data_IF_793393448221
#
_entry.id   IF_793393448221
#
_cell.length_a   1.000
_cell.length_b   1.000
_cell.length_c   1.000
_cell.angle_alpha   90.00
_cell.angle_beta   90.00
_cell.angle_gamma   90.00
#
_symmetry.space_group_name_H-M   'P 1'
#
loop_
_entity.id
_entity.type
_entity.pdbx_description
1 polymer ?
#
# COMPACT_ATOMS: atom_id res chain seq x y z
N UNK A 1 -14.16 -8.12 1.49
CA UNK A 1 -12.95 -7.03 1.13
C UNK A 1 -12.15 -7.52 2.04
N UNK A 2 -10.59 -7.74 1.96
CA UNK A 2 -9.56 -8.10 2.58
C UNK A 2 -9.01 -6.41 2.78
N UNK A 3 -8.32 -6.63 3.83
CA UNK A 3 -6.93 -5.62 3.99
C UNK A 3 -5.62 -6.06 3.73
N UNK A 4 -4.84 -5.69 2.85
CA UNK A 4 -3.63 -6.35 2.71
C UNK A 4 -3.04 -5.02 2.97
N UNK A 5 -1.37 -5.65 3.80
CA UNK A 5 -0.66 -4.91 3.55
C UNK A 5 0.98 -5.48 2.56
N UNK A 6 1.72 -4.65 1.95
CA UNK A 6 2.53 -5.09 1.05
C UNK A 6 3.89 -4.21 1.73
N UNK A 7 5.16 -5.04 1.41
CA UNK A 7 6.19 -4.40 0.99
C UNK A 7 6.99 -4.53 0.30
N UNK A 8 7.98 -3.42 -0.12
CA UNK A 8 8.52 -3.86 -1.37
C UNK A 8 10.18 -3.57 -1.61
N UNK A 9 10.71 -4.13 -2.10
CA UNK A 9 12.44 -3.55 -2.03
C UNK A 9 12.53 -2.56 -3.04
N UNK A 10 12.66 -1.64 -2.25
CA UNK A 10 12.84 -0.21 -3.10
C UNK A 10 14.47 0.17 -2.34
N UNK A 11 15.79 -0.14 -3.40
CA UNK A 11 17.01 0.54 -3.22
C UNK A 11 17.08 1.95 -3.24
N UNK A 12 16.14 2.45 -3.77
CA UNK A 12 16.20 4.19 -4.64
C UNK A 12 14.77 4.50 -4.72
N UNK A 13 14.41 5.71 -3.32
CA UNK A 13 13.07 5.97 -3.14
C UNK A 13 12.63 7.17 -4.40
N UNK A 14 13.69 8.00 -4.92
CA UNK A 14 13.32 9.10 -5.80
C UNK A 14 12.58 8.57 -6.64
N UNK A 15 12.41 7.58 -7.15
CA UNK A 15 11.96 7.22 -8.77
C UNK A 15 10.50 6.58 -8.17
N UNK A 16 9.78 6.71 -6.85
CA UNK A 16 8.70 5.89 -6.29
C UNK A 16 7.96 7.00 -5.35
N UNK A 17 6.23 6.80 -5.54
CA UNK A 17 5.59 7.58 -4.59
C UNK A 17 5.65 7.78 -3.20
N UNK A 18 5.65 8.55 -2.53
CA UNK A 18 5.97 9.37 -0.59
C UNK A 18 5.66 8.12 -0.14
N UNK A 19 6.53 7.39 0.89
CA UNK A 19 6.25 6.94 1.54
C UNK A 19 5.59 5.33 1.45
N UNK A 20 6.00 5.01 0.20
CA UNK A 20 6.16 3.81 -0.18
C UNK A 20 7.11 2.92 0.76
N UNK A 21 7.93 3.31 0.94
CA UNK A 21 9.37 2.57 1.52
C UNK A 21 9.03 2.22 2.35
N UNK A 22 8.10 2.83 3.45
CA UNK A 22 7.07 2.10 4.62
C UNK A 22 6.53 1.31 4.61
N UNK A 23 5.84 0.97 2.81
CA UNK A 23 4.74 0.19 2.83
C UNK A 23 3.86 0.40 2.38
N UNK A 24 2.46 -0.49 1.93
CA UNK A 24 1.55 0.38 1.45
C UNK A 24 0.26 -0.68 1.90
N UNK A 25 -0.75 -0.11 2.16
CA UNK A 25 -2.23 -0.61 2.32
C UNK A 25 -3.19 -0.33 1.18
N UNK A 26 -3.92 -1.40 0.93
CA UNK A 26 -4.79 -1.42 0.30
C UNK A 26 -6.01 -2.37 0.34
N UNK A 27 -7.12 -2.09 0.12
CA UNK A 27 -8.60 -2.91 0.59
C UNK A 27 -9.00 -3.30 -0.76
N UNK A 28 -9.04 -4.33 -0.83
CA UNK A 28 -9.20 -5.40 -2.53
C UNK A 28 -10.07 -6.23 -2.18
N UNK A 29 -10.72 -7.09 -3.27
CA UNK A 29 -11.50 -8.09 -2.98
C UNK A 29 -10.90 -9.78 -2.90
N UNK A 30 -9.51 -9.51 -3.32
CA UNK A 30 -8.51 -10.31 -3.90
C UNK A 30 -6.98 -9.73 -3.92
N UNK A 31 -6.43 -10.41 -4.27
CA UNK A 31 -4.94 -10.25 -4.53
C UNK A 31 -4.64 -9.47 -5.74
N UNK A 32 -5.33 -10.85 -6.96
CA UNK A 32 -5.12 -10.04 -8.24
C UNK A 32 -5.53 -8.40 -8.10
N UNK A 33 -7.09 -8.10 -7.43
CA UNK A 33 -7.80 -6.95 -7.43
C UNK A 33 -6.73 -5.93 -6.47
N UNK A 34 -5.89 -6.60 -5.23
CA UNK A 34 -5.10 -5.79 -4.86
C UNK A 34 -3.86 -5.06 -5.97
N UNK A 35 -3.27 -5.72 -6.73
CA UNK A 35 -1.87 -5.59 -7.50
C UNK A 35 -2.93 -4.62 -8.40
N UNK A 36 -4.06 -4.77 -8.97
CA UNK A 36 -4.48 -3.80 -10.48
C UNK A 36 -5.05 -2.68 -10.01
N UNK A 37 -5.12 -2.79 -8.58
CA UNK A 37 -5.70 -1.13 -7.63
C UNK A 37 -3.71 -0.77 -7.90
N UNK A 38 -2.80 -1.30 -7.12
CA UNK A 38 -1.37 -0.89 -7.33
C UNK A 38 -1.02 -0.27 -7.93
N UNK A 39 -1.24 -1.00 -9.78
CA UNK A 39 -0.80 -0.78 -10.96
C UNK A 39 -2.00 0.74 -11.40
N UNK A 40 -2.65 0.76 -11.47
CA UNK A 40 -3.36 1.83 -11.88
C UNK A 40 -3.52 3.23 -11.10
N UNK A 41 -3.49 2.74 -9.48
CA UNK A 41 -3.50 4.34 -8.77
C UNK A 41 -1.92 4.99 -8.08
N UNK A 42 -1.21 3.94 -8.31
CA UNK A 42 0.10 4.34 -7.16
C UNK A 42 1.31 4.21 -8.23
N UNK A 43 1.44 2.88 -9.31
CA UNK A 43 2.17 3.01 -10.10
C UNK A 43 1.96 2.89 -11.71
N UNK A 44 1.15 3.78 -11.63
CA UNK A 44 0.27 3.76 -13.15
C UNK A 44 1.59 4.09 -14.74
N UNK A 45 2.59 4.73 -13.75
CA UNK A 45 3.79 5.14 -14.77
C UNK A 45 5.24 4.73 -14.72
N UNK A 46 5.46 3.69 -13.84
CA UNK A 46 6.40 3.32 -13.55
C UNK A 46 6.38 1.40 -13.12
N UNK A 47 6.73 0.60 -13.22
CA UNK A 47 6.70 -0.77 -12.90
C UNK A 47 7.01 -0.53 -11.09
N UNK A 48 5.54 -2.16 -10.50
CA UNK A 48 5.96 -1.99 -9.41
C UNK A 48 7.04 -2.82 -9.16
N UNK A 49 7.32 -2.16 -7.86
CA UNK A 49 8.68 -2.63 -7.42
C UNK A 49 8.70 -4.25 -6.76
N UNK A 50 9.92 -5.13 -6.56
CA UNK A 50 9.49 -6.56 -6.34
C UNK A 50 8.66 -6.40 -4.89
N UNK A 51 7.61 -7.36 -4.81
CA UNK A 51 6.67 -7.34 -3.57
C UNK A 51 7.72 -8.56 -2.91
N UNK A 52 7.74 -8.02 -1.68
CA UNK A 52 8.55 -9.15 -1.02
C UNK A 52 7.88 -9.59 0.38
N UNK A 53 7.23 -8.64 0.45
CA UNK A 53 5.80 -9.32 1.78
C UNK A 53 4.45 -8.88 1.32
N UNK A 54 3.52 -9.92 1.36
CA UNK A 54 2.24 -9.77 1.43
C UNK A 54 1.61 -10.01 2.59
N UNK A 55 0.86 -9.52 3.18
CA UNK A 55 -0.22 -9.83 4.23
C UNK A 55 -1.33 -9.52 4.21
N UNK A 56 -2.82 -10.59 4.23
CA UNK A 56 -4.04 -10.48 4.13
C UNK A 56 -4.26 -10.50 5.46
N UNK A 57 -5.43 -9.85 5.16
CA UNK A 57 -6.23 -9.48 6.71
C UNK A 57 -5.48 -8.98 7.64
N UNK A 58 -4.86 -7.83 6.87
CA UNK A 58 -3.92 -7.50 8.74
C UNK A 58 -4.40 -6.32 9.15
N UNK A 59 -4.20 -6.55 10.76
CA UNK A 59 -4.77 -5.74 11.69
C UNK A 59 -4.41 -4.37 11.91
N UNK A 60 -4.16 -3.12 11.18
CA UNK A 60 -3.82 -2.07 10.93
C UNK A 60 -3.11 -1.41 12.42
N UNK A 61 -4.25 -2.23 13.90
CA UNK A 61 -3.24 -1.68 15.21
C UNK A 61 -2.01 -1.97 15.26
N UNK A 62 -1.49 -3.38 14.50
CA UNK A 62 -0.06 -3.85 14.40
C UNK A 62 1.17 -3.71 13.47
N UNK A 63 0.00 -1.89 12.82
CA UNK A 63 1.30 -1.25 12.34
C UNK A 63 1.75 -0.46 12.78
N UNK A 64 2.81 0.55 12.15
CA UNK A 64 3.90 1.63 13.09
C UNK A 64 2.44 2.79 13.29
N UNK A 65 2.56 2.72 14.76
CA UNK A 65 1.84 3.72 15.12
C UNK A 65 1.96 5.29 14.93
N UNK A 66 3.45 5.79 14.83
CA UNK A 66 3.94 6.72 14.21
C UNK A 66 3.81 7.56 13.21
N UNK A 67 3.58 6.57 11.65
CA UNK A 67 3.87 7.24 10.23
C UNK A 67 2.67 6.65 10.03
N UNK A 68 2.01 4.86 10.03
CA UNK A 68 1.47 4.36 9.48
C UNK A 68 -0.46 5.19 9.60
N UNK A 69 -0.60 4.86 10.59
CA UNK A 69 -2.24 5.64 11.45
C UNK A 69 -2.20 6.66 11.41
N UNK A 70 -1.11 7.47 11.59
CA UNK A 70 -1.81 8.76 11.04
C UNK A 70 -1.59 9.09 9.71
N UNK A 71 -1.07 8.63 8.88
CA UNK A 71 -1.33 9.08 7.30
C UNK A 71 -1.62 7.86 6.46
N UNK A 72 -3.27 7.27 6.78
CA UNK A 72 -3.76 6.42 6.33
C UNK A 72 -5.14 7.28 5.99
N UNK A 73 -5.82 6.33 5.03
CA UNK A 73 -7.15 6.80 5.02
C UNK A 73 -8.05 5.84 5.65
N UNK A 74 -9.33 5.23 5.87
CA UNK A 74 -10.26 4.40 5.96
C UNK A 74 -9.38 3.24 5.56
N UNK A 75 -9.75 1.94 5.97
CA UNK A 75 -9.30 1.06 5.59
C UNK A 75 -10.29 0.47 4.86
N UNK A 76 -11.65 0.45 5.41
CA UNK A 76 -12.55 -0.08 4.97
C UNK A 76 -13.44 0.21 3.56
N UNK A 77 -12.54 1.14 2.94
CA UNK A 77 -12.92 0.95 1.35
C UNK A 77 -11.92 0.54 0.73
N UNK A 78 -12.50 0.39 -0.42
CA UNK A 78 -11.54 -0.16 -1.63
C UNK A 78 -10.96 1.07 -2.65
N UNK A 79 -9.32 0.07 -2.55
CA UNK A 79 -8.65 1.39 -3.13
C UNK A 79 -7.29 1.50 -2.04
N UNK A 80 -6.32 2.32 -2.35
CA UNK A 80 -4.73 2.35 -1.23
C UNK A 80 -5.48 3.21 -0.24
N UNK A 81 -5.41 2.76 0.87
CA UNK A 81 -5.29 3.26 2.38
C UNK A 81 -4.25 3.54 3.38
N UNK A 82 -2.96 3.03 2.46
CA UNK A 82 -1.32 3.84 2.97
C UNK A 82 -0.84 3.56 1.71
N UNK A 83 0.40 4.45 1.49
CA UNK A 83 0.26 5.88 2.28
C UNK A 83 -0.87 7.03 1.60
N UNK A 84 -1.26 7.48 2.46
CA UNK A 84 -2.38 9.11 2.21
C UNK A 84 -1.43 9.89 1.50
N UNK A 85 -1.43 9.80 -0.28
CA UNK A 85 -1.29 10.80 -1.18
C UNK A 85 -2.15 11.77 -1.33
N UNK A 86 -1.77 12.99 -1.00
CA UNK A 86 -2.72 13.97 -1.36
C UNK A 86 -3.10 14.35 -3.05
N UNK A 87 -3.91 13.87 -3.99
CA UNK A 87 -4.27 13.88 -5.12
C UNK A 87 -4.13 15.55 -5.76
#
# INVERSE_FOLDING_TARGET
>A
MKRYWFDFAIENISGYPPGIGLGCGVTAYNYDDAIQILKEKLFKSIPIPAIIKCIENVDVNELDQGHVIPNMKSPRERGIWFPFIYE
#
